data_IF_175195568326
#
_entry.id   IF_175195568326
#
_cell.length_a   1.000
_cell.length_b   1.000
_cell.length_c   1.000
_cell.angle_alpha   90.00
_cell.angle_beta   90.00
_cell.angle_gamma   90.00
#
_symmetry.space_group_name_H-M   'P 1'
#
loop_
_entity.id
_entity.type
_entity.pdbx_description
1 polymer ?
#
# COMPACT_ATOMS: atom_id res chain seq x y z
N UNK A 1 10.17 -9.27 -21.98
CA UNK A 1 9.62 -7.79 -22.68
C UNK A 1 8.60 -7.17 -21.41
N UNK A 2 8.93 -6.38 -21.02
CA UNK A 2 8.34 -5.92 -19.71
C UNK A 2 7.18 -5.13 -20.59
N UNK A 3 6.25 -4.90 -19.21
CA UNK A 3 5.02 -4.00 -19.51
C UNK A 3 4.89 -2.74 -19.97
N UNK A 4 6.41 -2.25 -19.49
CA UNK A 4 6.97 -0.83 -19.83
C UNK A 4 7.68 -0.92 -21.27
N UNK A 5 8.24 -1.70 -22.01
CA UNK A 5 8.74 -1.66 -22.70
C UNK A 5 7.54 -2.03 -24.14
N UNK A 6 6.45 -3.16 -23.64
CA UNK A 6 5.43 -3.41 -24.59
C UNK A 6 4.76 -2.01 -24.58
N UNK A 7 4.28 -1.09 -24.02
CA UNK A 7 3.69 -0.19 -23.90
C UNK A 7 3.91 0.87 -24.70
N UNK A 8 5.30 0.81 -24.48
CA UNK A 8 6.24 2.01 -25.22
C UNK A 8 6.21 1.79 -26.73
N UNK A 9 6.59 0.41 -27.02
CA UNK A 9 6.09 -0.14 -28.98
C UNK A 9 4.29 -0.09 -28.99
N UNK A 10 3.59 0.95 -28.14
CA UNK A 10 2.31 0.73 -28.86
C UNK A 10 1.99 -0.35 -28.52
N UNK A 11 2.04 -1.83 -27.85
CA UNK A 11 1.82 -3.28 -27.68
C UNK A 11 0.70 -2.70 -26.65
N UNK A 12 -0.42 -3.69 -26.52
CA UNK A 12 -1.56 -3.58 -25.54
C UNK A 12 -1.15 -4.84 -25.13
N UNK A 13 -0.60 -5.51 -24.18
CA UNK A 13 -0.78 -7.08 -23.20
C UNK A 13 -2.05 -7.22 -22.72
N UNK A 14 -2.04 -8.78 -22.02
CA UNK A 14 -3.48 -8.56 -21.55
C UNK A 14 -3.60 -8.37 -20.48
N UNK A 15 -2.34 -8.03 -19.84
CA UNK A 15 -2.38 -7.42 -18.30
C UNK A 15 -2.97 -5.99 -18.79
N UNK A 16 -2.79 -5.33 -19.03
CA UNK A 16 -3.22 -3.92 -19.81
C UNK A 16 -4.89 -3.73 -20.24
N UNK A 17 -5.14 -5.42 -20.34
CA UNK A 17 -6.63 -5.18 -20.96
C UNK A 17 -7.45 -5.71 -19.67
N UNK A 18 -6.81 -6.05 -18.73
CA UNK A 18 -7.19 -6.58 -17.18
C UNK A 18 -7.20 -5.11 -16.59
N UNK A 19 -6.41 -4.31 -16.40
CA UNK A 19 -6.48 -3.67 -15.69
C UNK A 19 -7.30 -2.08 -16.29
N UNK A 20 -7.79 -2.57 -17.57
CA UNK A 20 -8.16 -1.64 -18.26
C UNK A 20 -10.03 -1.84 -17.93
N UNK A 21 -10.58 -2.96 -17.77
CA UNK A 21 -11.76 -3.73 -17.83
C UNK A 21 -12.12 -3.57 -16.28
N UNK A 22 -10.92 -3.77 -15.09
CA UNK A 22 -11.01 -3.59 -13.79
C UNK A 22 -11.34 -1.95 -13.24
N UNK A 23 -10.65 -1.17 -13.89
CA UNK A 23 -10.21 0.44 -13.49
C UNK A 23 -12.01 1.15 -14.18
N UNK A 24 -12.24 0.36 -15.23
CA UNK A 24 -13.33 0.75 -15.97
C UNK A 24 -13.11 2.05 -16.80
N UNK A 25 -12.04 1.57 -17.10
CA UNK A 25 -11.05 3.16 -18.37
C UNK A 25 -10.70 2.30 -19.39
N UNK A 26 -10.64 3.40 -20.87
CA UNK A 26 -10.08 2.58 -21.65
C UNK A 26 -8.46 2.11 -22.02
N UNK A 27 -8.42 1.00 -23.03
CA UNK A 27 -7.05 0.30 -22.61
C UNK A 27 -5.84 1.24 -23.28
N UNK A 28 -6.07 1.83 -23.65
CA UNK A 28 -5.13 2.83 -24.19
C UNK A 28 -5.10 3.86 -23.23
N UNK A 29 -5.51 4.44 -22.55
CA UNK A 29 -5.27 5.58 -21.33
C UNK A 29 -4.10 4.61 -20.10
N UNK A 30 -4.45 3.08 -20.20
CA UNK A 30 -3.75 2.61 -19.49
C UNK A 30 -2.35 2.28 -20.20
N UNK A 31 -2.13 1.74 -21.49
CA UNK A 31 -1.31 1.75 -22.32
C UNK A 31 -0.09 3.30 -21.78
N UNK A 32 -1.03 4.07 -22.38
CA UNK A 32 -0.54 5.45 -22.46
C UNK A 32 0.35 5.67 -20.81
N UNK A 33 -0.75 5.45 -19.94
CA UNK A 33 -0.10 5.36 -18.34
C UNK A 33 1.21 4.59 -18.44
N UNK A 34 1.20 3.87 -18.85
CA UNK A 34 2.15 2.55 -18.68
C UNK A 34 3.39 3.22 -19.25
N UNK A 35 3.19 3.18 -20.51
CA UNK A 35 4.46 3.79 -21.33
C UNK A 35 5.19 5.34 -21.23
N UNK A 36 4.43 6.10 -20.75
CA UNK A 36 4.74 7.31 -19.78
C UNK A 36 5.18 7.08 -18.46
N UNK A 37 5.19 5.44 -17.95
CA UNK A 37 5.79 5.76 -16.45
C UNK A 37 4.47 6.35 -15.23
N UNK A 38 3.78 6.81 -15.41
CA UNK A 38 2.72 7.20 -14.89
C UNK A 38 1.74 5.87 -13.96
N UNK A 39 1.84 5.02 -14.70
CA UNK A 39 1.41 3.69 -13.98
C UNK A 39 2.30 2.36 -14.51
N UNK A 40 2.16 1.42 -13.16
CA UNK A 40 2.86 0.30 -13.27
C UNK A 40 1.98 -0.64 -12.98
N UNK A 41 2.35 -1.89 -13.54
CA UNK A 41 1.06 -3.22 -13.27
C UNK A 41 2.39 -4.28 -13.03
N UNK A 42 3.04 -3.88 -11.69
CA UNK A 42 3.66 -5.90 -11.11
C UNK A 42 2.92 -6.36 -11.42
N UNK A 43 3.29 -7.33 -12.11
CA UNK A 43 2.98 -8.84 -12.62
C UNK A 43 4.43 -9.47 -13.36
N UNK A 44 5.55 -10.38 -12.11
CA UNK A 44 6.08 -11.67 -12.23
C UNK A 44 5.79 -12.51 -13.25
N UNK A 45 6.84 -12.72 -14.84
CA UNK A 45 6.21 -13.39 -15.38
C UNK A 45 5.82 -15.20 -14.84
N UNK A 46 6.52 -15.41 -13.57
CA UNK A 46 6.53 -16.56 -13.01
C UNK A 46 5.22 -16.81 -11.92
N UNK A 47 4.61 -15.80 -11.66
CA UNK A 47 3.80 -15.13 -10.26
C UNK A 47 2.09 -16.05 -11.31
N UNK A 48 2.15 -16.95 -11.75
CA UNK A 48 1.11 -17.31 -12.71
C UNK A 48 -0.36 -17.44 -12.31
N UNK A 49 -0.98 -17.56 -10.86
CA UNK A 49 -2.13 -17.27 -10.59
C UNK A 49 -2.61 -15.86 -10.22
N UNK A 50 -1.50 -14.78 -10.19
CA UNK A 50 -1.32 -13.20 -10.48
C UNK A 50 -2.85 -13.00 -10.94
N UNK A 51 -3.59 -12.32 -10.41
CA UNK A 51 -4.41 -11.11 -11.33
C UNK A 51 -3.86 -9.57 -11.34
N UNK A 52 -3.64 -9.36 -12.89
CA UNK A 52 -2.83 -8.18 -12.87
C UNK A 52 -4.07 -6.76 -12.01
N UNK A 53 -2.78 -6.07 -11.45
CA UNK A 53 -3.61 -5.10 -10.97
C UNK A 53 -2.93 -3.76 -11.16
N UNK A 54 -3.00 -2.61 -11.66
CA UNK A 54 -2.50 -1.15 -11.78
C UNK A 54 -2.50 -0.01 -10.69
N UNK A 55 -1.67 0.24 -10.51
CA UNK A 55 -1.24 1.67 -10.24
C UNK A 55 -0.62 2.77 -10.68
N UNK A 56 -1.76 3.82 -10.28
CA UNK A 56 -1.67 4.87 -10.83
C UNK A 56 -2.53 6.01 -10.58
N UNK A 57 -2.05 7.27 -11.11
CA UNK A 57 -3.43 8.39 -10.62
C UNK A 57 -4.70 7.96 -11.48
N UNK A 58 -4.56 7.66 -12.41
CA UNK A 58 -6.09 7.39 -13.05
C UNK A 58 -6.67 6.16 -13.05
N UNK A 59 -6.26 5.49 -11.62
CA UNK A 59 -6.73 4.61 -11.47
C UNK A 59 -7.69 4.43 -10.15
N UNK A 60 -8.50 3.46 -9.53
CA UNK A 60 -8.43 3.98 -7.99
C UNK A 60 -7.23 3.81 -7.12
N UNK A 61 -7.21 4.13 -6.46
CA UNK A 61 -6.55 4.03 -4.52
C UNK A 61 -5.95 2.23 -4.36
N UNK A 62 -4.98 1.85 -4.74
CA UNK A 62 -5.05 0.76 -4.32
C UNK A 62 -4.10 0.70 -2.43
N UNK A 63 -4.17 -0.66 -2.12
CA UNK A 63 -3.51 -0.61 -0.27
C UNK A 63 -3.22 -1.91 -0.50
N UNK A 64 -2.27 -1.34 -0.13
CA UNK A 64 -1.25 -2.50 0.33
C UNK A 64 -1.01 -3.18 1.92
N UNK A 65 -0.80 -4.93 2.37
CA UNK A 65 -1.00 -5.37 3.38
C UNK A 65 0.30 -5.81 3.29
N UNK A 66 1.10 -5.53 4.46
CA UNK A 66 2.28 -6.36 5.16
C UNK A 66 2.11 -7.00 5.86
N UNK A 67 2.86 -8.38 5.61
CA UNK A 67 2.71 -9.85 6.04
C UNK A 67 3.94 -10.55 6.57
N UNK A 68 4.45 -11.01 7.38
CA UNK A 68 5.40 -11.86 7.17
C UNK A 68 5.18 -12.15 8.89
N UNK A 69 6.64 -13.12 8.71
CA UNK A 69 7.42 -13.62 10.36
C UNK A 69 7.78 -12.68 10.63
N UNK A 70 8.30 -12.47 11.92
CA UNK A 70 9.47 -12.12 13.39
C UNK A 70 10.33 -13.16 13.58
N UNK A 71 11.16 -12.92 14.07
CA UNK A 71 11.81 -13.90 14.14
C UNK A 71 11.50 -15.03 15.66
N UNK A 72 10.76 -14.19 16.85
CA UNK A 72 10.04 -14.82 17.74
C UNK A 72 8.70 -15.15 17.43
N UNK A 73 7.57 -14.83 16.70
CA UNK A 73 5.93 -14.74 16.36
C UNK A 73 6.13 -15.41 14.67
N UNK A 74 4.80 -16.16 14.90
CA UNK A 74 4.25 -16.74 14.19
C UNK A 74 5.07 -17.65 13.32
N UNK A 75 3.97 -18.79 12.36
CA UNK A 75 4.84 -19.72 11.03
C UNK A 75 3.99 -19.23 10.17
N UNK A 76 4.02 -20.60 9.34
CA UNK A 76 3.96 -20.29 7.45
C UNK A 76 2.28 -20.30 7.74
N UNK A 77 1.62 -21.42 8.45
CA UNK A 77 0.33 -21.13 9.00
C UNK A 77 -0.38 -19.84 9.83
N UNK A 78 0.10 -19.21 9.98
CA UNK A 78 -0.03 -18.11 10.88
C UNK A 78 0.28 -16.88 9.75
N UNK A 79 0.80 -16.93 8.77
CA UNK A 79 1.00 -16.29 7.66
C UNK A 79 0.16 -16.07 6.12
N UNK A 80 -0.08 -17.75 6.27
CA UNK A 80 -1.09 -18.01 5.27
C UNK A 80 -2.54 -17.18 5.35
N UNK A 81 -2.95 -17.34 6.97
CA UNK A 81 -3.96 -17.16 8.00
C UNK A 81 -4.18 -15.53 7.51
N UNK A 82 -2.98 -14.81 7.61
CA UNK A 82 -3.16 -13.17 7.74
C UNK A 82 -3.22 -13.06 6.29
N UNK A 83 -2.92 -13.62 5.37
CA UNK A 83 -2.90 -13.31 3.85
C UNK A 83 -4.13 -13.70 3.38
N UNK A 84 -5.07 -14.52 3.93
CA UNK A 84 -6.16 -14.74 3.32
C UNK A 84 -7.27 -13.97 4.41
N UNK A 85 -7.03 -12.97 5.53
CA UNK A 85 -7.34 -12.30 5.51
C UNK A 85 -7.52 -10.85 5.19
N UNK A 86 -6.16 -10.45 4.86
CA UNK A 86 -6.25 -9.30 3.97
C UNK A 86 -6.93 -9.14 2.70
N UNK A 87 -6.61 -10.12 1.81
CA UNK A 87 -7.16 -10.52 0.72
C UNK A 87 -8.50 -10.56 0.77
N UNK A 88 -9.59 -11.17 1.57
CA UNK A 88 -10.69 -11.30 2.06
C UNK A 88 -11.08 -9.60 2.53
N UNK A 89 -10.17 -8.83 3.41
CA UNK A 89 -10.36 -7.17 3.35
C UNK A 89 -10.01 -6.35 2.09
N UNK A 90 -9.87 -6.89 1.62
CA UNK A 90 -9.72 -6.07 0.49
C UNK A 90 -8.46 -5.82 -0.26
N UNK A 91 -7.01 -6.03 0.37
CA UNK A 91 -6.11 -5.63 0.13
C UNK A 91 -5.69 -6.34 -1.57
N UNK A 92 -4.83 -4.94 -2.54
CA UNK A 92 -4.72 -5.25 -3.65
C UNK A 92 -3.34 -5.45 -3.85
N UNK A 93 -2.55 -5.45 -3.02
CA UNK A 93 -0.81 -6.17 -3.13
C UNK A 93 -1.12 -6.61 -1.30
N UNK A 94 0.24 -6.91 -1.86
CA UNK A 94 0.62 -7.45 -0.53
C UNK A 94 2.29 -7.93 -0.45
N UNK A 95 2.50 -7.21 0.46
CA UNK A 95 4.34 -7.82 1.01
C UNK A 95 4.43 -9.08 2.05
N UNK A 96 5.80 -9.75 1.36
CA UNK A 96 6.44 -10.96 2.21
C UNK A 96 7.28 -10.08 3.30
N UNK A 97 7.53 -9.84 4.18
CA UNK A 97 8.13 -9.27 5.40
C UNK A 97 8.79 -10.42 6.32
N UNK A 98 8.80 -11.56 5.61
CA UNK A 98 9.33 -12.58 6.30
C UNK A 98 11.14 -12.09 7.32
N UNK A 99 11.24 -12.81 8.25
CA UNK A 99 12.77 -12.62 8.68
C UNK A 99 12.84 -14.12 9.24
N UNK A 100 13.98 -14.67 9.37
CA UNK A 100 14.41 -16.07 10.25
C UNK A 100 15.87 -16.73 9.78
N UNK A 101 16.25 -17.55 10.31
CA UNK A 101 17.59 -18.16 10.27
C UNK A 101 17.59 -19.23 9.16
N UNK A 102 16.80 -19.06 8.48
CA UNK A 102 16.64 -20.27 7.61
C UNK A 102 16.38 -20.31 6.87
N UNK A 103 17.18 -20.28 5.32
CA UNK A 103 16.88 -19.90 3.82
C UNK A 103 15.31 -20.58 3.34
N UNK A 104 15.23 -22.11 3.77
CA UNK A 104 14.18 -23.00 3.61
C UNK A 104 13.46 -22.67 4.38
N UNK A 105 13.28 -22.02 5.19
CA UNK A 105 11.99 -21.43 6.12
C UNK A 105 10.88 -19.95 5.31
N UNK A 106 12.26 -18.97 4.97
CA UNK A 106 11.79 -17.96 4.78
C UNK A 106 11.44 -18.03 3.09
N UNK A 107 11.86 -18.71 2.10
CA UNK A 107 11.53 -18.99 0.97
C UNK A 107 10.28 -20.22 0.62
N UNK A 108 10.20 -20.67 1.47
CA UNK A 108 9.31 -21.43 2.31
C UNK A 108 7.41 -20.98 2.26
N UNK A 109 7.64 -19.72 2.83
CA UNK A 109 6.76 -18.91 3.45
C UNK A 109 6.34 -18.57 2.19
N UNK A 110 7.30 -17.47 1.84
CA UNK A 110 7.00 -16.83 0.46
C UNK A 110 6.47 -17.61 -0.73
N UNK A 111 6.79 -18.72 -0.92
CA UNK A 111 5.94 -19.83 -1.74
C UNK A 111 5.08 -20.00 -1.69
N UNK A 112 4.64 -20.16 -0.36
CA UNK A 112 3.59 -20.92 -0.02
C UNK A 112 2.74 -18.95 0.12
N UNK A 113 2.67 -17.66 0.09
CA UNK A 113 1.87 -16.82 -0.38
C UNK A 113 2.21 -16.49 -1.92
N UNK A 114 2.93 -16.97 -2.15
CA UNK A 114 2.93 -16.79 -3.80
C UNK A 114 1.69 -18.08 -4.44
N UNK A 115 1.98 -19.06 -4.07
CA UNK A 115 0.80 -19.56 -4.28
C UNK A 115 -0.79 -19.66 -4.17
N UNK A 116 -1.07 -18.55 -2.80
CA UNK A 116 -2.26 -18.64 -2.43
C UNK A 116 -2.80 -17.70 -2.51
N UNK A 117 -1.74 -16.00 -2.75
CA UNK A 117 -2.17 -14.96 -3.78
C UNK A 117 -2.68 -14.91 -4.93
N UNK A 118 -3.89 -14.73 -5.27
CA UNK A 118 -3.97 -14.09 -6.13
C UNK A 118 -3.94 -12.67 -6.64
N UNK A 119 -2.74 -11.60 -5.98
CA UNK A 119 -3.02 -10.62 -5.68
C UNK A 119 -1.24 -10.05 -6.17
N UNK A 120 -0.43 -9.27 -6.45
CA UNK A 120 1.00 -8.98 -6.89
C UNK A 120 1.64 -9.11 -5.11
N UNK A 121 3.03 -9.78 -5.24
CA UNK A 121 3.53 -10.07 -3.85
C UNK A 121 4.51 -8.92 -4.09
N UNK A 122 4.81 -8.17 -2.94
CA UNK A 122 6.17 -7.88 -2.68
C UNK A 122 7.46 -8.22 -1.55
N UNK A 123 8.00 -7.85 -1.66
CA UNK A 123 9.16 -8.41 -0.88
C UNK A 123 10.37 -6.92 -0.58
N UNK A 124 10.81 -6.94 0.58
CA UNK A 124 11.85 -6.62 0.90
C UNK A 124 13.60 -7.02 0.75
N UNK A 125 14.09 -7.14 -0.04
CA UNK A 125 15.58 -7.98 -0.24
C UNK A 125 16.11 -8.00 0.30
N UNK A 126 16.69 -6.83 1.15
CA UNK A 126 17.72 -7.08 2.13
C UNK A 126 17.48 -7.86 3.63
N UNK A 127 16.60 -8.09 3.70
CA UNK A 127 15.80 -8.85 4.97
C UNK A 127 15.97 -10.02 4.79
N UNK A 128 15.92 -10.78 3.83
CA UNK A 128 16.19 -12.01 3.77
C UNK A 128 17.72 -11.95 4.00
N UNK A 129 18.40 -11.22 2.97
CA UNK A 129 19.68 -11.32 3.02
C UNK A 129 20.75 -11.49 4.19
N UNK A 130 20.07 -9.91 5.31
CA UNK A 130 20.74 -10.15 6.39
C UNK A 130 20.08 -11.01 7.27
N UNK A 131 18.94 -11.79 7.50
CA UNK A 131 18.61 -12.90 8.00
C UNK A 131 19.78 -14.18 7.80
N UNK A 132 20.16 -13.97 6.61
CA UNK A 132 20.72 -15.64 6.39
C UNK A 132 22.25 -15.28 6.88
N UNK A 133 22.65 -14.05 6.31
CA UNK A 133 24.46 -13.51 7.63
C UNK A 133 24.47 -13.26 8.20
N UNK A 134 23.45 -12.85 9.10
CA UNK A 134 23.60 -12.92 10.52
C UNK A 134 24.35 -11.27 10.84
N UNK A 135 25.16 -10.83 9.93
CA UNK A 135 25.98 -9.68 9.98
C UNK A 135 26.12 -8.44 9.46
N UNK A 136 25.74 -7.32 9.62
CA UNK A 136 25.48 -6.36 8.28
C UNK A 136 26.98 -5.65 7.54
N UNK A 137 27.83 -5.78 8.63
CA UNK A 137 29.17 -5.11 7.82
C UNK A 137 30.20 -5.83 6.90
N UNK A 138 29.36 -7.08 7.25
CA UNK A 138 30.18 -7.81 6.13
C UNK A 138 29.39 -8.64 4.97
N UNK A 139 27.83 -8.21 4.49
CA UNK A 139 27.36 -8.30 4.09
C UNK A 139 28.18 -7.91 2.18
N UNK A 140 28.56 -9.29 1.50
CA UNK A 140 29.08 -9.10 0.05
C UNK A 140 27.78 -8.67 -0.47
N UNK A 141 27.96 -7.08 -1.82
CA UNK A 141 26.94 -7.01 -2.49
C UNK A 141 26.42 -7.62 -3.40
N UNK A 142 27.26 -8.81 -3.99
CA UNK A 142 27.10 -10.39 -4.99
C UNK A 142 26.31 -11.06 -4.06
N UNK A 143 25.75 -11.17 -2.68
CA UNK A 143 25.22 -11.87 -2.37
C UNK A 143 24.08 -11.44 -2.15
N UNK A 144 23.73 -9.82 -1.88
CA UNK A 144 22.56 -9.46 -2.44
C UNK A 144 21.79 -9.27 -3.46
N UNK A 145 22.69 -9.22 -4.53
CA UNK A 145 22.30 -9.50 -6.06
C UNK A 145 21.72 -11.03 -6.13
N UNK A 146 22.17 -12.04 -5.37
CA UNK A 146 21.95 -13.01 -5.21
C UNK A 146 20.43 -13.47 -5.17
N UNK A 147 20.00 -12.55 -4.06
CA UNK A 147 18.74 -12.70 -3.02
C UNK A 147 17.80 -12.15 -4.16
N UNK A 148 18.45 -11.06 -4.97
CA UNK A 148 17.08 -10.05 -5.82
C UNK A 148 16.75 -11.05 -6.93
N UNK A 149 17.90 -11.61 -7.33
CA UNK A 149 17.75 -12.78 -8.57
C UNK A 149 16.81 -13.96 -7.99
N UNK A 150 16.73 -14.41 -6.85
CA UNK A 150 16.10 -15.92 -6.42
C UNK A 150 14.65 -15.32 -6.32
N UNK A 151 14.53 -13.92 -5.77
CA UNK A 151 12.89 -13.52 -5.63
C UNK A 151 12.36 -13.66 -6.90
N UNK A 152 13.28 -12.82 -7.55
CA UNK A 152 12.76 -12.77 -8.97
C UNK A 152 12.62 -13.99 -9.81
N UNK A 153 13.30 -15.06 -9.60
CA UNK A 153 13.23 -16.56 -9.96
C UNK A 153 11.59 -17.12 -9.42
N UNK A 154 11.40 -16.97 -8.17
CA UNK A 154 10.46 -17.76 -7.56
C UNK A 154 9.00 -16.69 -8.09
N UNK A 155 9.12 -15.70 -8.33
CA UNK A 155 8.06 -15.46 -8.59
C UNK A 155 7.46 -13.52 -8.01
N UNK A 156 8.60 -13.19 -7.34
CA UNK A 156 7.94 -12.29 -6.73
C UNK A 156 7.52 -10.53 -7.69
N UNK A 157 6.84 -9.97 -7.49
CA UNK A 157 6.15 -9.22 -8.59
C UNK A 157 6.81 -7.79 -8.12
N UNK A 158 6.81 -7.45 -7.14
CA UNK A 158 7.97 -5.62 -7.06
C UNK A 158 8.69 -6.15 -5.70
N UNK A 159 9.74 -5.40 -5.90
CA UNK A 159 10.73 -5.36 -4.33
C UNK A 159 11.05 -3.84 -4.47
N UNK A 160 11.14 -3.74 -3.19
CA UNK A 160 11.23 -2.48 -2.10
C UNK A 160 12.81 -2.63 -2.24
N UNK A 161 13.54 -1.76 -2.52
CA UNK A 161 15.16 -1.40 -3.03
C UNK A 161 15.30 -0.16 -2.50
N UNK A 162 16.13 0.02 -0.81
CA UNK A 162 16.62 1.04 -0.54
C UNK A 162 18.02 1.40 -0.95
N UNK A 163 17.44 2.16 -2.60
CA UNK A 163 18.93 2.60 -3.23
C UNK A 163 19.25 4.16 -3.62
N UNK A 164 18.23 4.70 -2.71
CA UNK A 164 18.39 5.95 -2.77
C UNK A 164 18.89 7.16 -1.64
N UNK A 165 19.65 5.91 -0.74
CA UNK A 165 20.06 6.47 0.27
C UNK A 165 21.53 6.60 -0.15
N UNK A 166 22.34 7.72 0.55
CA UNK A 166 23.87 8.14 -0.08
C UNK A 166 24.48 8.44 1.45
N UNK A 167 25.84 8.22 1.40
CA UNK A 167 26.79 8.57 2.32
C UNK A 167 26.41 10.37 2.40
N UNK A 168 26.35 10.58 1.66
CA UNK A 168 26.12 11.98 1.62
C UNK A 168 24.76 12.68 2.29
N UNK A 169 23.80 11.97 3.00
CA UNK A 169 22.78 12.32 3.55
C UNK A 169 22.58 12.18 5.14
N UNK A 170 23.71 10.64 4.91
CA UNK A 170 23.34 10.32 6.98
C UNK A 170 24.07 11.50 7.53
N UNK A 171 24.69 12.57 7.53
CA UNK A 171 25.05 13.39 8.38
C UNK A 171 23.49 14.33 9.31
N UNK A 172 22.95 14.72 8.13
CA UNK A 172 21.31 15.09 7.88
C UNK A 172 20.40 14.30 8.95
N UNK A 173 20.48 13.13 8.39
CA UNK A 173 19.53 11.96 9.25
C UNK A 173 19.89 11.64 10.49
N UNK A 174 21.43 12.07 10.94
CA UNK A 174 21.80 11.85 12.50
C UNK A 174 21.08 13.04 13.27
N UNK A 175 21.07 13.90 12.73
CA UNK A 175 20.61 15.41 13.62
C UNK A 175 18.87 15.28 13.80
N UNK A 176 18.20 14.63 13.53
CA UNK A 176 16.25 13.83 13.62
C UNK A 176 16.84 13.09 15.08
N UNK A 177 15.63 13.41 15.93
CA UNK A 177 14.78 13.25 17.04
C UNK A 177 15.18 11.12 17.09
N UNK A 178 14.46 11.11 15.54
CA UNK A 178 14.17 9.58 15.49
C UNK A 178 15.30 8.82 15.17
N UNK A 179 16.36 9.40 14.28
CA UNK A 179 17.21 8.88 13.21
C UNK A 179 17.11 8.54 11.93
N UNK A 180 17.18 7.24 11.83
CA UNK A 180 17.09 6.21 10.27
C UNK A 180 15.78 5.15 11.61
N UNK A 181 14.86 5.22 10.70
CA UNK A 181 13.53 4.37 11.30
C UNK A 181 13.00 3.60 10.60
N UNK A 182 13.46 3.39 9.18
CA UNK A 182 13.44 2.11 8.22
C UNK A 182 14.49 1.31 8.15
N UNK A 183 13.86 0.21 8.63
CA UNK A 183 14.93 -0.67 8.84
C UNK A 183 15.83 -1.36 8.07
N UNK A 184 15.40 -1.61 6.27
CA UNK A 184 16.10 -1.46 5.25
C UNK A 184 17.25 -0.03 4.91
N UNK A 185 16.71 1.16 5.19
CA UNK A 185 17.48 2.23 5.25
C UNK A 185 18.65 2.01 6.38
N UNK A 186 18.34 1.71 7.57
CA UNK A 186 19.13 1.94 8.92
C UNK A 186 20.61 0.75 8.85
N UNK A 187 20.05 -0.80 7.66
CA UNK A 187 20.78 -1.91 7.49
C UNK A 187 21.87 -1.00 6.43
N UNK A 188 21.04 -0.56 5.47
CA UNK A 188 22.25 0.30 4.56
C UNK A 188 23.30 1.39 4.96
N UNK A 189 22.88 2.18 5.76
CA UNK A 189 23.42 3.11 6.44
C UNK A 189 24.56 2.86 7.52
N UNK A 190 24.32 1.42 7.95
CA UNK A 190 25.46 0.63 8.77
C UNK A 190 26.39 0.25 7.80
N UNK A 191 25.79 -0.52 6.70
CA UNK A 191 26.74 -1.02 5.75
C UNK A 191 27.79 -0.22 5.50
N UNK A 192 27.16 1.33 4.90
CA UNK A 192 28.05 1.80 4.08
C UNK A 192 29.01 2.81 5.46
N UNK A 193 28.44 3.00 6.54
CA UNK A 193 29.25 4.05 7.33
C UNK A 193 30.62 2.86 8.03
N UNK A 194 30.08 1.52 8.11
CA UNK A 194 31.90 0.46 8.17
C UNK A 194 32.60 -0.09 7.14
N UNK A 195 32.10 -0.03 5.84
CA UNK A 195 32.77 -0.16 5.02
C UNK A 195 33.17 0.91 4.12
N UNK A 196 32.89 2.16 4.48
CA UNK A 196 33.37 3.43 4.13
C UNK A 196 33.06 3.74 2.57
N UNK A 197 31.75 3.04 2.28
CA UNK A 197 31.33 2.90 0.74
C UNK A 197 30.41 3.59 0.71
N UNK A 198 29.94 3.47 -0.68
CA UNK A 198 28.64 4.09 -0.69
C UNK A 198 27.75 3.02 -0.67
N UNK A 199 26.37 3.22 -0.79
CA UNK A 199 25.32 1.95 -1.18
C UNK A 199 25.49 0.73 -2.17
N UNK A 200 25.58 -0.07 -1.90
CA UNK A 200 25.74 -1.08 -2.97
C UNK A 200 24.56 -1.19 -3.83
N UNK A 201 23.24 -0.96 -3.56
CA UNK A 201 22.38 -1.23 -4.52
C UNK A 201 22.23 0.16 -5.57
N UNK A 202 23.21 1.34 -5.30
CA UNK A 202 22.99 2.64 -5.48
C UNK A 202 24.43 2.46 -6.95
N UNK A 203 25.31 1.53 -6.51
CA UNK A 203 26.40 1.46 -7.35
C UNK A 203 26.55 0.07 -8.20
N UNK A 204 25.51 -1.05 -7.64
CA UNK A 204 25.11 -1.83 -8.60
C UNK A 204 23.99 -1.48 -9.48
N UNK A 205 23.20 -0.74 -9.58
CA UNK A 205 22.03 -0.25 -9.74
C UNK A 205 21.43 -1.08 -11.18
N UNK A 206 22.94 -1.11 -11.81
CA UNK A 206 22.54 -1.39 -13.86
C UNK A 206 22.45 -2.74 -13.51
N UNK A 207 22.80 -3.59 -12.66
CA UNK A 207 23.22 -5.27 -12.58
C UNK A 207 21.51 -5.35 -12.24
N UNK A 208 21.41 -4.65 -10.63
CA UNK A 208 19.86 -5.01 -10.21
C UNK A 208 18.61 -4.85 -11.70
N UNK A 209 19.14 -3.84 -12.33
CA UNK A 209 17.76 -3.16 -13.52
C UNK A 209 17.41 -4.52 -14.40
N UNK A 210 18.89 -4.66 -15.25
CA UNK A 210 19.16 -6.17 -15.35
C UNK A 210 18.36 -7.52 -14.99
N UNK A 211 18.37 -7.72 -14.09
CA UNK A 211 17.56 -8.93 -12.86
C UNK A 211 15.78 -8.56 -13.12
N UNK A 212 15.62 -7.38 -13.39
CA UNK A 212 14.08 -6.74 -12.86
C UNK A 212 13.71 -7.37 -14.30
N UNK A 213 14.43 -6.18 -15.18
CA UNK A 213 13.69 -6.50 -16.44
C UNK A 213 13.74 -7.94 -17.19
N UNK A 214 14.59 -9.02 -16.78
CA UNK A 214 14.47 -10.42 -16.89
C UNK A 214 13.13 -10.82 -16.66
N UNK A 215 12.86 -10.34 -15.43
CA UNK A 215 11.69 -11.54 -15.20
C UNK A 215 10.37 -10.48 -15.04
N UNK A 216 10.61 -9.03 -15.31
CA UNK A 216 9.61 -8.51 -15.20
C UNK A 216 8.94 -7.76 -13.85
N UNK A 217 9.86 -7.79 -13.14
CA UNK A 217 9.89 -7.32 -11.55
C UNK A 217 9.18 -5.76 -11.90
N UNK A 218 8.73 -5.07 -11.10
CA UNK A 218 8.74 -3.56 -10.51
C UNK A 218 9.53 -3.19 -9.35
N UNK A 219 10.30 -2.19 -9.23
CA UNK A 219 10.90 -1.69 -8.61
C UNK A 219 10.05 -0.97 -7.77
N UNK A 220 10.20 -0.95 -6.17
CA UNK A 220 9.54 0.10 -5.08
C UNK A 220 10.76 1.05 -4.74
N UNK A 221 11.02 1.86 -5.14
CA UNK A 221 12.09 2.52 -4.59
C UNK A 221 11.88 3.09 -3.44
N UNK A 222 12.40 2.33 -2.39
CA UNK A 222 12.28 2.61 -0.78
C UNK A 222 12.67 3.54 -0.40
N UNK A 223 11.86 4.25 0.81
CA UNK A 223 12.31 5.60 1.52
C UNK A 223 13.20 5.02 2.34
N UNK A 224 14.15 4.83 2.43
CA UNK A 224 15.23 4.88 3.62
C UNK A 224 15.72 6.08 4.73
N UNK A 225 15.41 6.90 4.56
CA UNK A 225 15.26 8.34 4.99
C UNK A 225 13.85 8.74 5.48
N UNK A 226 12.58 7.99 5.40
CA UNK A 226 11.11 8.50 5.64
C UNK A 226 11.81 8.82 7.13
N UNK A 227 10.42 10.21 7.15
CA UNK A 227 10.75 10.65 8.77
C UNK A 227 9.65 9.70 9.81
N UNK A 228 10.09 8.91 11.11
CA UNK A 228 9.39 8.23 12.08
C UNK A 228 9.18 9.24 13.38
N UNK A 229 8.99 10.24 13.25
CA UNK A 229 7.61 11.46 13.87
C UNK A 229 7.63 12.69 13.36
N UNK A 230 6.86 13.06 13.81
CA UNK A 230 6.51 14.80 13.51
C UNK A 230 7.63 15.74 13.46
N UNK A 231 8.35 15.70 14.35
CA UNK A 231 9.39 16.58 14.54
C UNK A 231 10.82 16.23 13.37
N UNK A 232 11.00 15.34 12.36
CA UNK A 232 11.73 14.80 11.68
C UNK A 232 10.96 15.24 9.80
N UNK A 233 9.87 15.11 10.00
CA UNK A 233 9.19 15.41 8.71
C UNK A 233 9.59 16.37 7.82
N UNK A 234 9.37 16.17 6.64
CA UNK A 234 10.15 17.67 5.47
C UNK A 234 11.06 17.87 5.35
N UNK A 235 12.41 17.23 6.60
CA UNK A 235 13.94 17.88 6.41
C UNK A 235 14.77 17.43 5.01
N UNK A 236 15.57 17.90 4.92
CA UNK A 236 17.05 17.89 4.61
C UNK A 236 17.18 16.41 3.67
N UNK A 237 17.30 15.81 4.87
CA UNK A 237 17.33 14.16 4.19
C UNK A 237 16.60 13.08 4.04
N UNK A 238 15.01 13.44 4.26
CA UNK A 238 14.01 13.08 3.22
C UNK A 238 14.10 13.57 1.84
N UNK A 239 14.22 15.02 1.73
CA UNK A 239 13.95 15.60 0.08
C UNK A 239 15.28 15.21 -0.31
N UNK A 240 16.57 14.91 0.49
CA UNK A 240 17.50 14.79 -0.04
C UNK A 240 17.71 13.43 -0.93
N UNK A 241 17.27 12.32 -0.17
CA UNK A 241 16.54 10.79 -0.26
C UNK A 241 15.79 10.93 -2.14
N UNK A 242 14.56 12.04 -1.88
CA UNK A 242 13.78 11.57 -3.02
C UNK A 242 13.82 12.68 -4.44
N UNK A 243 15.19 13.29 -4.10
CA UNK A 243 15.66 14.23 -5.24
C UNK A 243 16.94 12.78 -6.02
N UNK A 244 17.41 11.88 -5.32
CA UNK A 244 17.95 10.39 -6.13
C UNK A 244 17.33 9.66 -6.23
N UNK A 245 16.15 9.43 -5.26
CA UNK A 245 14.66 8.54 -6.31
C UNK A 245 13.93 9.10 -7.50
N UNK A 246 14.55 10.30 -7.52
CA UNK A 246 13.89 11.42 -9.17
C UNK A 246 15.14 10.93 -10.22
N UNK A 247 16.61 10.65 -9.59
CA UNK A 247 17.34 9.89 -10.78
C UNK A 247 17.21 8.58 -10.99
N UNK A 248 16.77 7.57 -10.07
CA UNK A 248 16.62 6.26 -10.12
C UNK A 248 15.65 6.15 -10.84
N UNK A 249 14.15 6.66 -11.06
CA UNK A 249 13.40 6.49 -11.61
C UNK A 249 13.49 6.93 -12.90
N UNK A 250 14.58 7.55 -13.57
CA UNK A 250 14.78 7.94 -15.09
C UNK A 250 15.47 6.75 -15.67
N UNK A 251 16.87 6.20 -14.88
CA UNK A 251 17.39 5.07 -14.88
C UNK A 251 16.72 3.67 -15.21
N UNK A 252 15.40 3.89 -14.55
CA UNK A 252 14.67 2.53 -14.63
C UNK A 252 13.87 2.97 -15.58
N UNK A 253 13.41 3.46 -16.24
CA UNK A 253 12.74 3.94 -17.59
C UNK A 253 13.18 3.96 -18.93
N UNK A 254 14.17 4.60 -18.59
CA UNK A 254 15.69 4.11 -19.86
C UNK A 254 15.55 2.80 -19.79
N UNK A 255 15.57 1.74 -18.50
CA UNK A 255 16.12 0.75 -19.11
C UNK A 255 15.18 -0.72 -19.53
N UNK A 256 13.78 1.01 -19.14
CA UNK A 256 12.77 -0.66 -19.51
C UNK A 256 12.29 -1.16 -17.92
N UNK A 257 12.49 -0.98 -16.86
CA UNK A 257 11.77 -1.44 -15.39
C UNK A 257 10.59 -0.53 -15.21
N UNK A 258 9.65 -1.00 -14.89
CA UNK A 258 8.50 -0.46 -14.06
C UNK A 258 9.19 0.13 -12.44
N UNK A 259 8.75 1.25 -12.76
CA UNK A 259 9.52 1.77 -11.44
C UNK A 259 8.21 2.65 -10.38
N UNK A 260 7.93 2.28 -8.77
CA UNK A 260 7.30 3.54 -8.22
C UNK A 260 8.07 3.66 -6.72
N UNK A 261 7.35 4.81 -6.49
CA UNK A 261 8.44 5.54 -5.07
C UNK A 261 7.33 5.18 -3.97
N UNK A 262 8.27 4.70 -2.96
CA UNK A 262 8.06 5.25 -1.17
C UNK A 262 7.97 6.24 -1.36
N UNK A 263 7.33 6.50 0.02
CA UNK A 263 7.42 7.78 0.80
C UNK A 263 6.68 8.33 2.18
N UNK A 264 6.35 8.95 2.91
CA UNK A 264 7.23 9.41 4.27
C UNK A 264 6.33 8.57 4.87
N UNK A 265 6.57 8.08 6.37
CA UNK A 265 6.08 7.87 6.82
C UNK A 265 5.11 8.61 8.47
N UNK A 266 5.73 9.67 9.08
CA UNK A 266 5.23 10.45 10.17
C UNK A 266 5.19 12.11 9.34
N UNK A 267 4.44 12.88 9.02
CA UNK A 267 3.79 13.70 8.50
C UNK A 267 2.76 15.33 8.78
N UNK A 268 3.30 15.89 8.85
CA UNK A 268 2.04 16.66 9.97
C UNK A 268 0.64 16.80 8.33
N UNK A 269 -0.60 16.63 8.66
CA UNK A 269 -1.06 16.94 8.23
C UNK A 269 -1.21 17.96 6.73
N UNK A 270 -0.65 19.07 7.62
CA UNK A 270 -0.61 20.28 6.51
C UNK A 270 0.48 20.27 5.81
N UNK A 271 1.04 19.78 5.57
CA UNK A 271 2.39 19.22 4.99
C UNK A 271 2.48 18.36 4.14
N UNK A 272 1.18 17.54 3.95
CA UNK A 272 1.09 16.02 2.92
C UNK A 272 0.74 16.60 1.42
N UNK A 273 0.11 17.62 1.17
CA UNK A 273 0.15 18.06 0.38
C UNK A 273 1.03 18.54 -0.70
N UNK A 274 2.13 19.26 0.40
CA UNK A 274 3.28 19.85 -0.61
C UNK A 274 4.07 18.64 -0.87
N UNK A 275 4.42 17.45 0.25
CA UNK A 275 5.10 16.19 0.34
C UNK A 275 4.51 15.45 -1.07
N UNK A 276 3.38 14.82 -1.72
CA UNK A 276 2.75 14.46 -2.12
C UNK A 276 3.36 15.43 -3.70
N UNK A 277 2.95 16.96 -3.97
CA UNK A 277 2.98 17.90 -4.99
C UNK A 277 5.09 17.81 -5.25
N UNK A 278 5.61 17.75 -4.27
CA UNK A 278 7.39 17.33 -4.44
C UNK A 278 7.78 15.74 -5.02
N UNK A 279 7.02 15.02 -4.39
CA UNK A 279 7.47 13.96 -5.05
C UNK A 279 6.88 13.80 -6.88
N UNK A 280 5.49 14.51 -6.96
CA UNK A 280 5.01 14.16 -8.33
C UNK A 280 6.13 14.98 -9.27
N UNK A 281 6.51 16.37 -9.08
CA UNK A 281 7.60 16.88 -9.69
C UNK A 281 9.14 16.05 -9.59
N UNK A 282 9.59 15.95 -8.45
CA UNK A 282 10.96 15.18 -8.51
C UNK A 282 11.09 13.88 -9.44
N UNK A 283 9.62 12.94 -8.78
CA UNK A 283 9.77 11.25 -9.70
C UNK A 283 9.45 11.18 -10.89
N UNK A 284 9.07 12.82 -11.41
CA UNK A 284 8.60 12.73 -13.06
C UNK A 284 6.83 11.93 -13.04
N UNK A 285 6.02 12.40 -11.95
CA UNK A 285 4.80 11.11 -11.72
C UNK A 285 4.70 10.14 -11.90
N UNK A 286 5.51 9.15 -11.27
CA UNK A 286 6.20 7.61 -11.15
C UNK A 286 4.98 7.37 -10.03
N UNK A 287 4.33 6.63 -9.67
CA UNK A 287 3.41 6.10 -8.43
C UNK A 287 3.85 6.31 -7.28
N UNK A 288 2.86 6.78 -6.51
CA UNK A 288 3.55 7.62 -4.93
C UNK A 288 2.70 6.22 -4.18
N UNK A 289 3.70 5.47 -3.47
CA UNK A 289 3.71 4.68 -2.69
C UNK A 289 3.79 4.92 -1.29
N UNK A 290 2.53 5.46 -0.20
CA UNK A 290 3.03 6.23 1.18
C UNK A 290 2.57 5.22 2.49
N UNK A 291 3.19 5.02 3.32
CA UNK A 291 2.80 4.81 4.84
C UNK A 291 2.53 5.66 5.63
N UNK A 292 1.28 5.33 5.45
CA UNK A 292 0.12 6.41 6.19
C UNK A 292 0.36 7.63 5.22
N UNK A 293 0.19 9.04 5.11
CA UNK A 293 1.31 9.16 6.83
C UNK A 293 0.55 9.24 7.91
N UNK A 294 0.97 9.40 9.10
CA UNK A 294 1.47 9.21 10.33
C UNK A 294 0.88 10.65 10.84
N UNK A 295 -0.09 11.31 11.29
CA UNK A 295 -0.53 12.55 11.75
C UNK A 295 -0.37 13.10 12.49
N UNK A 296 -0.27 12.01 13.62
CA UNK A 296 0.13 12.34 14.99
C UNK A 296 0.80 10.74 15.48
N UNK A 297 1.85 11.68 16.69
CA UNK A 297 2.68 10.78 17.01
C UNK A 297 2.37 10.17 18.75
N UNK A 298 0.91 10.63 19.01
CA UNK A 298 0.71 10.53 20.57
C UNK A 298 -0.49 9.71 20.47
N UNK A 299 -0.48 8.78 19.73
CA UNK A 299 -2.13 7.69 19.59
C UNK A 299 -1.51 6.23 19.44
N UNK A 300 -0.30 5.77 20.04
CA UNK A 300 -0.05 4.04 20.07
C UNK A 300 -1.16 3.11 20.49
N UNK A 301 -1.00 2.56 19.09
CA UNK A 301 -2.46 1.48 19.43
C UNK A 301 -3.85 1.73 18.37
N UNK A 302 -4.24 2.74 17.81
CA UNK A 302 -4.74 3.61 17.11
C UNK A 302 -4.42 4.06 15.61
N UNK A 303 -3.30 3.94 15.45
CA UNK A 303 -2.26 3.77 14.37
C UNK A 303 -2.54 4.20 13.15
N UNK A 304 -3.48 2.76 12.87
CA UNK A 304 -4.34 2.64 11.58
C UNK A 304 -5.46 3.79 11.43
N UNK A 305 -5.67 4.77 12.67
CA UNK A 305 -7.17 5.54 12.35
C UNK A 305 -6.11 6.89 12.17
N UNK A 306 -5.20 7.12 13.06
CA UNK A 306 -3.99 8.15 13.01
C UNK A 306 -3.52 8.36 11.01
N UNK A 307 -2.71 6.95 10.81
CA UNK A 307 -2.41 6.90 9.37
C UNK A 307 -3.79 6.67 8.52
N UNK A 308 -4.87 6.33 8.77
CA UNK A 308 -5.92 6.51 7.58
C UNK A 308 -6.42 8.07 7.30
N UNK A 309 -6.36 8.91 8.43
CA UNK A 309 -6.81 10.44 7.92
C UNK A 309 -5.84 11.02 7.08
N UNK A 310 -4.03 10.42 7.72
CA UNK A 310 -3.40 11.08 6.61
C UNK A 310 -3.15 10.02 5.23
N UNK A 311 -3.45 9.33 4.87
CA UNK A 311 -3.61 8.05 4.28
C UNK A 311 -4.61 8.99 2.98
N UNK A 312 -6.12 9.56 3.66
CA UNK A 312 -6.95 9.67 2.90
C UNK A 312 -6.15 10.82 2.15
N UNK A 313 -5.57 12.02 3.06
CA UNK A 313 -5.10 12.84 2.50
C UNK A 313 -4.02 13.01 1.19
N UNK A 314 -3.19 12.03 1.34
CA UNK A 314 -2.06 11.69 0.54
C UNK A 314 -3.09 10.96 -0.96
N UNK A 315 -3.67 10.31 -0.83
CA UNK A 315 -4.58 9.96 -1.88
C UNK A 315 -5.39 11.06 -2.56
N UNK A 316 -6.10 11.97 -1.72
CA UNK A 316 -6.34 12.78 -2.42
C UNK A 316 -5.22 13.66 -3.33
N UNK A 317 -4.31 14.07 -2.64
CA UNK A 317 -3.40 14.64 -3.33
C UNK A 317 -2.14 13.91 -4.37
N UNK A 318 -2.06 12.83 -4.40
CA UNK A 318 -1.38 12.07 -5.63
C UNK A 318 -0.91 10.67 -4.66
N UNK A 319 -0.85 10.37 -3.90
CA UNK A 319 -0.43 8.89 -3.80
C UNK A 319 -1.50 7.80 -4.47
N UNK A 320 -1.21 6.96 -5.20
CA UNK A 320 -1.59 5.88 -5.70
C UNK A 320 -1.60 4.45 -5.20
N UNK A 321 -1.13 4.46 -4.45
CA UNK A 321 -0.92 2.97 -3.42
C UNK A 321 -0.24 3.18 -1.87
N UNK A 322 -0.96 2.66 -0.80
CA UNK A 322 -1.35 3.02 0.12
C UNK A 322 -0.99 1.85 1.20
N UNK A 323 0.13 1.99 1.87
CA UNK A 323 0.81 0.92 2.80
C UNK A 323 0.04 1.08 3.95
N UNK A 324 -0.64 0.01 4.52
CA UNK A 324 -1.60 -0.18 5.76
C UNK A 324 -0.93 0.31 6.80
N UNK A 325 -1.47 0.52 8.12
CA UNK A 325 -1.21 0.66 9.29
C UNK A 325 -1.88 -0.08 10.29
N UNK A 326 -1.32 -1.27 11.05
CA UNK A 326 -2.30 -1.66 12.37
C UNK A 326 -2.55 -1.04 13.48
N UNK A 327 -3.50 -1.50 14.22
CA UNK A 327 -3.35 -0.98 15.87
C UNK A 327 -2.41 -1.20 16.55
N UNK A 328 -1.06 -2.57 15.88
CA UNK A 328 0.29 -3.02 16.50
C UNK A 328 1.01 -2.07 16.30
N UNK A 329 1.21 -1.28 15.11
CA UNK A 329 2.04 -0.36 14.74
C UNK A 329 2.78 0.56 16.00
N UNK A 330 4.11 0.35 16.11
CA UNK A 330 5.04 0.92 16.98
C UNK A 330 5.29 0.06 18.85
N UNK A 331 3.89 -1.10 18.55
CA UNK A 331 3.91 -1.78 19.73
C UNK A 331 4.04 -2.96 19.53
N UNK A 332 3.76 -3.73 18.60
CA UNK A 332 4.48 -5.22 18.37
C UNK A 332 3.90 -5.66 16.89
N UNK A 333 3.93 -7.10 16.45
CA UNK A 333 3.44 -7.49 15.33
C UNK A 333 1.54 -7.80 15.60
N UNK A 334 1.00 -7.72 14.47
CA UNK A 334 -0.45 -7.84 14.90
C UNK A 334 -0.91 -8.92 14.33
N UNK A 335 -1.87 -9.50 15.48
CA UNK A 335 -2.61 -10.63 15.20
C UNK A 335 -3.60 -10.35 14.00
N UNK A 336 -4.67 -11.34 13.51
CA UNK A 336 -5.44 -11.41 12.43
C UNK A 336 -6.50 -10.81 12.75
N UNK A 337 -7.05 -9.90 13.73
CA UNK A 337 -8.19 -8.92 13.80
C UNK A 337 -7.03 -7.72 13.68
N UNK A 338 -6.11 -7.47 14.02
CA UNK A 338 -5.35 -6.10 13.94
C UNK A 338 -5.19 -5.93 12.37
N UNK A 339 -4.92 -7.23 11.56
CA UNK A 339 -4.28 -7.29 10.08
C UNK A 339 -5.79 -6.66 9.50
N UNK A 340 -7.13 -6.95 9.84
CA UNK A 340 -8.26 -7.05 9.26
C UNK A 340 -8.66 -5.34 9.26
N UNK A 341 -8.46 -5.37 10.79
CA UNK A 341 -8.52 -3.41 11.29
C UNK A 341 -7.95 -2.63 10.05
N UNK A 342 -6.66 -2.86 9.76
CA UNK A 342 -5.68 -2.20 9.16
C UNK A 342 -5.93 -2.09 7.77
N UNK A 343 -6.92 -3.25 6.92
CA UNK A 343 -7.42 -3.52 5.82
C UNK A 343 -8.34 -2.42 5.79
N UNK A 344 -9.54 -1.97 6.57
CA UNK A 344 -10.48 -1.69 6.36
C UNK A 344 -10.17 -0.39 6.68
N UNK A 345 -9.76 0.10 7.90
CA UNK A 345 -9.44 1.70 7.84
C UNK A 345 -8.30 2.40 6.42
N UNK A 346 -7.60 1.34 5.77
CA UNK A 346 -7.29 2.24 4.26
C UNK A 346 -7.90 1.88 3.36
N UNK A 347 -8.76 0.81 3.08
CA UNK A 347 -10.18 0.96 2.10
C UNK A 347 -10.80 2.00 2.21
N UNK A 348 -11.10 2.68 3.13
CA UNK A 348 -11.57 3.37 3.94
C UNK A 348 -11.04 4.67 3.55
N UNK A 349 -10.06 5.00 3.71
CA UNK A 349 -8.84 6.10 2.94
C UNK A 349 -8.62 5.86 1.77
N UNK A 350 -8.41 5.15 1.35
CA UNK A 350 -8.39 4.96 -0.47
C UNK A 350 -9.91 5.50 -0.76
N UNK A 351 -10.83 4.80 -0.64
CA UNK A 351 -12.30 5.37 -1.13
C UNK A 351 -12.43 6.66 -0.81
N UNK A 352 -12.61 7.41 0.44
CA UNK A 352 -12.65 8.68 0.47
C UNK A 352 -11.81 9.49 -0.42
N UNK A 353 -10.71 9.19 -0.20
CA UNK A 353 -9.52 9.82 -1.17
C UNK A 353 -10.21 10.25 -2.87
N UNK A 354 -10.33 9.10 -3.15
CA UNK A 354 -10.85 8.63 -4.68
C UNK A 354 -12.36 9.45 -4.83
N UNK A 355 -12.98 9.74 -4.00
CA UNK A 355 -14.38 10.53 -4.16
C UNK A 355 -13.71 11.98 -3.92
N UNK A 356 -12.84 12.27 -3.13
CA UNK A 356 -12.01 13.83 -2.59
C UNK A 356 -11.44 14.19 -3.88
N UNK A 357 -11.06 13.40 -4.97
CA UNK A 357 -10.26 13.89 -6.25
C UNK A 357 -11.36 14.36 -7.06
N UNK A 358 -12.40 13.58 -7.15
CA UNK A 358 -13.33 13.23 -7.94
C UNK A 358 -13.06 12.51 -9.26
N UNK A 359 -12.78 11.04 -8.75
CA UNK A 359 -12.51 9.84 -9.72
C UNK A 359 -14.33 9.46 -10.11
N UNK A 360 -13.64 9.38 -11.50
CA UNK A 360 -15.26 9.34 -12.13
C UNK A 360 -16.03 7.50 -11.88
N UNK A 361 -17.21 7.50 -11.15
CA UNK A 361 -17.71 6.38 -10.66
C UNK A 361 -17.46 6.01 -9.14
N UNK A 362 -16.20 6.71 -8.47
CA UNK A 362 -15.94 6.50 -7.49
C UNK A 362 -17.18 6.98 -6.17
N UNK A 363 -18.08 7.96 -5.95
CA UNK A 363 -19.76 7.82 -5.79
C UNK A 363 -20.45 7.50 -5.90
N UNK A 364 -20.50 6.26 -6.83
CA UNK A 364 -22.02 5.52 -7.10
C UNK A 364 -21.96 4.87 -5.86
N UNK A 365 -21.47 4.17 -4.93
CA UNK A 365 -21.63 3.20 -4.46
C UNK A 365 -22.05 4.18 -3.12
N UNK A 366 -21.53 5.09 -2.83
CA UNK A 366 -21.91 5.77 -1.63
C UNK A 366 -23.38 6.38 -1.76
N UNK A 367 -23.53 7.06 -3.27
CA UNK A 367 -25.01 7.17 -3.56
C UNK A 367 -25.99 6.13 -3.08
N UNK A 368 -25.61 4.49 -3.94
CA UNK A 368 -25.96 3.73 -3.96
C UNK A 368 -26.82 3.09 -2.18
N UNK A 369 -25.26 3.50 -1.46
CA UNK A 369 -25.55 3.19 0.16
C UNK A 369 -26.43 4.18 0.61
N UNK A 370 -26.42 5.52 0.13
CA UNK A 370 -27.52 6.41 0.64
C UNK A 370 -29.20 6.43 0.35
N UNK A 371 -29.27 5.66 -1.33
CA UNK A 371 -30.67 5.46 -1.28
C UNK A 371 -30.82 4.09 -0.47
N UNK A 372 -30.15 2.91 -0.15
CA UNK A 372 -30.13 2.31 0.44
C UNK A 372 -31.20 1.84 2.16
N UNK A 373 -29.97 3.43 2.81
CA UNK A 373 -30.12 3.92 4.12
C UNK A 373 -31.32 4.25 4.04
N UNK A 374 -31.72 5.17 3.19
CA UNK A 374 -33.15 6.29 3.21
C UNK A 374 -34.03 5.09 2.52
N UNK A 375 -34.42 4.17 2.22
CA UNK A 375 -35.25 2.98 2.21
C UNK A 375 -35.46 1.82 3.42
N UNK A 376 -34.47 2.34 4.38
CA UNK A 376 -34.07 1.05 5.30
C UNK A 376 -34.14 -0.36 4.96
N UNK A 377 -33.32 -0.40 3.57
CA UNK A 377 -33.05 -1.73 2.92
C UNK A 377 -31.93 -2.30 3.16
N UNK A 378 -31.78 -3.21 4.44
CA UNK A 378 -30.49 -3.41 5.31
C UNK A 378 -29.91 -4.32 4.41
N UNK A 379 -30.39 -5.62 3.70
CA UNK A 379 -29.45 -6.73 3.13
C UNK A 379 -29.12 -5.82 2.04
N UNK A 380 -29.49 -4.71 1.03
CA UNK A 380 -28.85 -3.85 0.43
C UNK A 380 -27.51 -2.76 1.12
N UNK A 381 -27.94 -2.23 2.36
CA UNK A 381 -26.98 -2.02 2.94
C UNK A 381 -25.47 -2.74 3.51
N UNK A 382 -25.92 -3.82 3.71
CA UNK A 382 -24.62 -4.76 4.40
C UNK A 382 -23.75 -5.18 2.69
N UNK A 383 -24.60 -5.40 1.67
CA UNK A 383 -24.33 -6.17 0.09
C UNK A 383 -23.08 -4.54 -0.19
N UNK A 384 -23.21 -3.39 0.10
CA UNK A 384 -22.75 -1.93 -0.13
C UNK A 384 -21.69 -1.49 0.97
N UNK A 385 -21.23 -2.40 1.39
CA UNK A 385 -20.44 -1.56 2.99
C UNK A 385 -19.17 -2.65 2.91
N UNK A 386 -18.10 -1.91 3.21
CA UNK A 386 -16.68 -2.54 3.30
C UNK A 386 -16.53 -3.89 3.98
N UNK A 387 -17.48 -3.90 5.23
CA UNK A 387 -17.11 -5.23 5.89
C UNK A 387 -18.32 -4.95 6.10
N UNK A 388 -19.00 -6.41 5.05
CA UNK A 388 -20.89 -6.82 5.63
C UNK A 388 -20.88 -7.86 6.64
N UNK A 389 -19.92 -8.30 6.94
CA UNK A 389 -19.33 -9.56 8.17
C UNK A 389 -19.43 -8.83 9.40
N UNK A 390 -19.23 -7.85 9.57
CA UNK A 390 -18.58 -6.53 10.75
C UNK A 390 -19.78 -6.20 11.07
N UNK A 391 -20.29 -5.38 9.62
CA UNK A 391 -21.66 -4.50 10.14
C UNK A 391 -23.08 -5.12 10.16
N UNK A 392 -23.46 -6.67 9.72
CA UNK A 392 -24.14 -7.48 9.83
C UNK A 392 -24.11 -7.92 11.20
N UNK A 393 -23.14 -8.63 11.38
CA UNK A 393 -22.51 -8.95 13.31
C UNK A 393 -23.46 -8.10 14.41
N UNK A 394 -23.11 -6.77 14.15
CA UNK A 394 -22.97 -5.79 14.52
C UNK A 394 -24.78 -5.44 14.96
N UNK A 395 -25.24 -5.62 13.65
CA UNK A 395 -26.59 -4.85 13.33
C UNK A 395 -27.62 -6.02 14.48
N UNK A 396 -27.14 -7.26 14.10
CA UNK A 396 -27.77 -8.39 14.59
C UNK A 396 -27.81 -7.98 16.38
N UNK A 397 -26.41 -7.92 16.63
CA UNK A 397 -26.35 -7.91 18.14
C UNK A 397 -27.19 -6.79 19.18
N UNK A 398 -27.29 -5.54 18.04
CA UNK A 398 -28.26 -4.36 18.83
C UNK A 398 -29.53 -4.47 18.42
N UNK A 399 -30.11 -6.03 18.01
CA UNK A 399 -31.66 -6.26 17.88
C UNK A 399 -32.00 -7.60 19.05
N UNK A 400 -30.84 -8.23 19.49
CA UNK A 400 -31.22 -9.26 20.15
C UNK A 400 -31.70 -8.77 21.16
N UNK A 401 -31.69 -7.41 21.92
CA UNK A 401 -32.53 -6.60 22.56
C UNK A 401 -34.09 -5.72 22.52
N UNK A 402 -34.14 -5.96 21.25
CA UNK A 402 -35.53 -5.76 20.93
C UNK A 402 -36.47 -6.72 20.89
N UNK A 403 -37.61 -6.77 20.72
CA UNK A 403 -38.59 -7.68 20.67
C UNK A 403 -39.28 -7.36 19.10
N UNK A 404 -38.37 -6.39 18.26
CA UNK A 404 -39.51 -5.74 16.95
C UNK A 404 -39.02 -6.78 16.10
N UNK A 405 -40.09 -7.17 14.88
CA UNK A 405 -39.09 -7.64 13.85
C UNK A 405 -38.26 -6.94 13.05
N UNK A 406 -37.70 -7.99 12.06
CA UNK A 406 -36.38 -7.36 11.41
C UNK A 406 -36.70 -6.55 10.47
N UNK A 407 -37.73 -6.01 9.84
CA UNK A 407 -37.76 -5.40 8.40
C UNK A 407 -38.86 -4.09 8.88
N UNK A 408 -37.70 -3.44 10.11
CA UNK A 408 -38.08 -2.29 10.57
C UNK A 408 -37.90 -0.74 10.16
N UNK A 409 -38.69 0.67 9.07
CA UNK A 409 -38.19 1.58 8.89
C UNK A 409 -37.82 2.53 9.97
N UNK A 410 -36.64 1.87 11.08
CA UNK A 410 -36.09 2.60 12.01
C UNK A 410 -34.37 1.90 12.10
N UNK A 411 -33.63 2.31 12.71
CA UNK A 411 -32.51 1.18 14.05
C UNK A 411 -32.85 1.54 15.39
N UNK A 412 -32.13 0.57 15.89
CA UNK A 412 -32.50 0.76 17.54
C UNK A 412 -31.45 1.72 18.53
N UNK A 413 -31.01 3.15 17.33
CA UNK A 413 -30.43 4.13 18.08
C UNK A 413 -31.50 5.33 18.40
N UNK A 414 -32.59 4.96 17.29
CA UNK A 414 -33.26 6.29 17.33
C UNK A 414 -34.74 5.76 17.61
N UNK A 415 -34.63 4.64 17.66
CA UNK A 415 -36.26 3.54 17.80
C UNK A 415 -37.35 4.64 16.94
N UNK A 416 -38.16 4.00 17.24
CA UNK A 416 -39.57 4.24 16.18
C UNK A 416 -40.09 5.86 16.13
N UNK A 417 -39.86 6.08 17.22
CA UNK A 417 -40.19 7.66 17.60
C UNK A 417 -39.70 8.75 16.90
N UNK A 418 -38.05 8.69 17.45
CA UNK A 418 -37.30 9.69 17.09
C UNK A 418 -36.45 9.02 15.58
N UNK A 419 -36.49 8.80 15.17
CA UNK A 419 -35.97 8.12 13.43
C UNK A 419 -36.47 9.51 12.85
N UNK A 420 -35.00 10.10 12.95
CA UNK A 420 -34.96 11.29 11.69
C UNK A 420 -35.55 11.44 10.43
N UNK A 421 -35.10 10.32 9.72
CA UNK A 421 -35.11 9.52 8.30
C UNK A 421 -37.08 9.52 8.24
N UNK A 422 -37.70 8.79 9.18
CA UNK A 422 -39.18 8.42 9.10
C UNK A 422 -39.79 9.62 9.12
N UNK A 423 -39.28 10.74 10.30
CA UNK A 423 -40.20 11.93 10.35
C UNK A 423 -39.81 12.59 8.95
N UNK A 424 -38.48 12.78 7.94
CA UNK A 424 -38.25 13.29 6.93
C UNK A 424 -39.14 12.79 5.95
N UNK A 425 -39.33 11.58 5.74
CA UNK A 425 -40.60 10.79 5.13
C UNK A 425 -42.18 11.60 5.04
N UNK A 426 -42.32 11.79 6.51
CA UNK A 426 -43.83 12.02 6.60
C UNK A 426 -43.60 13.64 6.22
N UNK A 427 -42.53 14.49 6.57
CA UNK A 427 -42.62 16.18 5.62
C UNK A 427 -42.52 16.06 4.62
N UNK A 428 -42.30 15.02 3.73
CA UNK A 428 -42.03 15.21 2.45
C UNK A 428 -43.10 15.19 1.52
N UNK A 429 -44.20 14.15 2.39
CA UNK A 429 -45.56 13.59 1.96
C UNK A 429 -46.53 15.18 2.56
N UNK A 430 -46.32 15.85 3.48
CA UNK A 430 -46.87 16.88 3.69
C UNK A 430 -46.82 18.06 2.74
N UNK A 431 -45.41 18.37 2.18
CA UNK A 431 -44.94 19.25 1.80
C UNK A 431 -45.45 18.96 0.03
N UNK A 432 -45.86 17.48 -0.62
CA UNK A 432 -46.17 17.47 -1.65
C UNK A 432 -47.52 17.85 -1.66
N UNK A 433 -48.55 17.70 -0.72
CA UNK A 433 -49.50 17.97 -0.53
C UNK A 433 -50.19 19.45 -0.33
N UNK A 434 -49.38 20.11 -0.18
CA UNK A 434 -49.15 21.49 0.06
C UNK A 434 -48.71 22.15 -1.48
N UNK A 435 -47.99 21.85 -2.02
CA UNK A 435 -47.96 22.24 -3.76
C UNK A 435 -49.02 21.94 -4.28
#
# INVERSE_FOLDING_TARGET
MTQLEAAKKGIVTDAMKIVAKDEGVDVEVVRAAVASGEAVIPLNIHHKNCHPVGVGRMFTTKINANLGRSPTHSGKGDELEKLAIALNAGADFVMDLSVGTAEDEITGIRQGMLDASPKPLGTVPIYETISLLGDIPHMDPQFLLGVIRRQAEQGVDFMTLHAGLLLRQIPDAMKRVMGIVSRGGAIMAEWMMENKAENPLYTHWDEVMDILVEHDVTVSLGDGLRPGCLADASDAAQFGELDVLGELVDRCRARGVQVMVEGPGHVPFNQIQMNMARQQEVCKKAPFYVLGPVTTDIAPGYDHIVSAIGATAAATYGASLLCYVTPAEHLGLPDSDEVHRGCIAYKIAAHAGDVARGLPGARDRDDAMARARAAFNWDRQFELCLDPKRAKARWLRTRAFTDEPHNEDHCSMCGKQFCAVRTSRRIRKLAEELS
#
